data_IF_081849550928
#
_entry.id   IF_081849550928
#
_cell.length_a   1.000
_cell.length_b   1.000
_cell.length_c   1.000
_cell.angle_alpha   90.00
_cell.angle_beta   90.00
_cell.angle_gamma   90.00
#
_symmetry.space_group_name_H-M   'P 1'
#
loop_
_entity.id
_entity.type
_entity.pdbx_description
1 polymer ?
#
# COMPACT_ATOMS: atom_id res chain seq x y z
N UNK A 1 1.34 4.93 10.15
CA UNK A 1 1.22 5.79 9.07
C UNK A 1 -0.40 5.80 8.60
N UNK A 2 -0.45 7.17 7.59
CA UNK A 2 -1.88 7.66 7.72
C UNK A 2 -2.49 6.59 6.10
N UNK A 3 -3.63 6.18 6.69
CA UNK A 3 -4.28 5.84 5.88
C UNK A 3 -4.49 6.65 4.38
N UNK A 4 -4.57 6.03 2.91
CA UNK A 4 -4.53 6.42 1.90
C UNK A 4 -6.00 7.63 1.55
N UNK A 5 -6.30 8.65 0.89
CA UNK A 5 -7.78 8.90 0.81
C UNK A 5 -8.05 8.38 -0.63
N UNK A 6 -9.18 8.55 -1.08
CA UNK A 6 -10.47 7.64 -1.83
C UNK A 6 -9.51 7.62 -2.99
N UNK A 7 -8.87 8.85 -3.60
CA UNK A 7 -8.40 9.29 -4.76
C UNK A 7 -7.06 8.48 -4.64
N UNK A 8 -5.83 8.71 -3.73
CA UNK A 8 -4.73 8.30 -3.54
C UNK A 8 -4.86 6.89 -3.74
N UNK A 9 -5.29 6.06 -2.80
CA UNK A 9 -5.87 4.86 -2.88
C UNK A 9 -5.76 4.14 -4.40
N UNK A 10 -6.93 5.12 -5.23
CA UNK A 10 -7.08 4.20 -6.42
C UNK A 10 -5.73 4.40 -7.33
N UNK A 11 -5.16 5.53 -7.47
CA UNK A 11 -3.95 5.49 -8.23
C UNK A 11 -2.74 4.35 -7.42
N UNK A 12 -2.62 4.63 -6.33
CA UNK A 12 -1.90 3.27 -5.44
C UNK A 12 -2.12 1.92 -6.17
N UNK A 13 -3.52 1.53 -6.28
CA UNK A 13 -3.98 0.29 -6.38
C UNK A 13 -3.73 -0.04 -8.12
N UNK A 14 -3.90 0.97 -8.86
CA UNK A 14 -3.13 0.79 -10.42
C UNK A 14 -2.22 0.48 -10.00
N UNK A 15 -0.99 1.45 -9.93
CA UNK A 15 0.34 0.76 -9.71
C UNK A 15 1.10 -0.77 -8.92
N UNK A 16 0.12 -0.66 -7.91
CA UNK A 16 0.67 -2.06 -7.50
C UNK A 16 -0.08 -3.21 -8.16
N UNK A 17 -0.93 -3.08 -9.22
CA UNK A 17 -1.36 -4.04 -10.01
C UNK A 17 -1.04 -4.02 -10.60
N UNK A 18 -0.49 -3.10 -11.62
CA UNK A 18 0.13 -3.53 -12.45
C UNK A 18 1.78 -3.49 -12.64
N UNK A 19 1.92 -3.70 -11.84
CA UNK A 19 3.55 -4.14 -11.36
C UNK A 19 5.08 -3.28 -12.19
N UNK A 20 4.55 -2.13 -12.42
CA UNK A 20 5.84 -1.71 -13.80
C UNK A 20 5.16 -0.27 -13.32
N UNK A 21 6.46 0.58 -13.99
CA UNK A 21 6.12 1.83 -13.79
C UNK A 21 5.07 2.57 -14.52
N UNK A 22 4.48 3.84 -14.33
CA UNK A 22 3.15 4.20 -14.82
C UNK A 22 3.34 5.97 -15.40
N UNK A 23 2.66 5.99 -16.05
CA UNK A 23 1.93 7.43 -16.30
C UNK A 23 1.30 8.19 -16.11
N UNK A 24 0.87 9.08 -15.56
CA UNK A 24 -0.85 9.63 -14.91
C UNK A 24 -1.45 9.54 -15.91
N UNK A 25 -1.34 9.35 -17.12
CA UNK A 25 -2.05 9.29 -18.26
C UNK A 25 -2.60 7.80 -18.59
N UNK A 26 -1.82 7.13 -18.29
CA UNK A 26 -2.34 5.43 -17.68
C UNK A 26 -3.05 5.21 -16.59
N UNK A 27 -3.05 5.82 -15.44
CA UNK A 27 -3.97 6.20 -14.30
C UNK A 27 -4.99 6.34 -14.93
N UNK A 28 -5.16 7.74 -15.58
CA UNK A 28 -6.53 8.17 -15.83
C UNK A 28 -7.28 7.46 -16.56
N UNK A 29 -6.74 6.62 -17.50
CA UNK A 29 -6.98 5.91 -18.62
C UNK A 29 -7.94 4.80 -17.86
N UNK A 30 -7.08 4.35 -17.19
CA UNK A 30 -7.93 3.43 -16.16
C UNK A 30 -9.17 3.89 -15.15
N UNK A 31 -8.64 4.91 -14.79
CA UNK A 31 -10.58 5.15 -13.82
C UNK A 31 -11.06 5.92 -14.24
N UNK A 32 -10.71 6.21 -15.48
CA UNK A 32 -12.08 6.85 -16.29
C UNK A 32 -12.95 5.64 -17.29
N UNK A 33 -12.32 4.38 -16.99
CA UNK A 33 -13.34 3.09 -17.39
C UNK A 33 -14.57 2.66 -15.95
N UNK A 34 -14.09 3.35 -14.76
CA UNK A 34 -15.39 3.05 -13.87
C UNK A 34 -16.35 4.43 -13.39
N UNK A 35 -15.28 5.55 -13.49
CA UNK A 35 -15.83 7.21 -13.52
C UNK A 35 -14.97 8.49 -14.08
N UNK A 36 -15.66 9.23 -14.40
CA UNK A 36 -15.02 10.61 -14.72
C UNK A 36 -13.84 11.20 -13.76
N UNK A 37 -12.77 11.05 -14.31
CA UNK A 37 -11.43 11.28 -14.07
C UNK A 37 -10.78 12.49 -14.55
N UNK A 38 -10.51 13.44 -13.99
CA UNK A 38 -9.39 14.91 -14.78
C UNK A 38 -8.24 14.20 -14.51
N UNK A 39 -7.71 14.35 -15.89
CA UNK A 39 -6.05 14.20 -16.14
C UNK A 39 -5.05 15.19 -14.83
N UNK A 40 -5.79 16.74 -14.84
CA UNK A 40 -4.89 17.64 -13.88
C UNK A 40 -5.57 16.87 -12.33
N UNK A 41 -6.49 16.43 -11.88
CA UNK A 41 -6.79 15.91 -10.65
C UNK A 41 -5.43 14.90 -10.31
N UNK A 42 -5.80 14.03 -11.08
CA UNK A 42 -4.95 12.81 -10.60
C UNK A 42 -3.45 13.18 -11.00
N UNK A 43 -2.84 14.24 -11.69
CA UNK A 43 -1.81 14.82 -11.58
C UNK A 43 -1.26 15.46 -10.45
N UNK A 44 -2.11 16.25 -9.70
CA UNK A 44 -2.08 16.84 -8.52
C UNK A 44 -1.94 15.96 -7.42
N UNK A 45 -2.51 15.10 -7.42
CA UNK A 45 -2.66 13.46 -6.46
C UNK A 45 -1.44 13.05 -6.12
N UNK A 46 -1.32 12.51 -7.80
CA UNK A 46 0.22 11.87 -7.81
C UNK A 46 1.64 12.39 -7.18
N UNK A 47 1.38 13.53 -7.31
CA UNK A 47 2.25 14.77 -6.97
C UNK A 47 2.38 14.69 -5.67
N UNK A 48 1.34 14.83 -4.96
CA UNK A 48 1.62 14.65 -3.27
C UNK A 48 1.96 13.32 -3.08
N UNK A 49 1.55 12.21 -3.39
CA UNK A 49 2.33 10.81 -3.28
C UNK A 49 3.54 10.88 -3.58
N UNK A 50 3.97 11.20 -4.44
CA UNK A 50 5.32 11.30 -4.70
C UNK A 50 6.14 12.41 -3.80
N UNK A 51 4.92 13.60 -3.03
CA UNK A 51 5.99 14.26 -2.21
C UNK A 51 6.46 13.74 -0.91
N UNK A 52 5.28 12.96 -0.55
CA UNK A 52 4.79 12.04 1.38
C UNK A 52 5.70 11.12 0.95
N UNK A 53 6.72 10.59 -0.65
CA UNK A 53 7.60 9.21 -0.05
C UNK A 53 6.62 8.22 -0.58
N UNK A 54 5.62 7.91 -1.31
CA UNK A 54 4.81 6.43 -1.42
C UNK A 54 5.35 6.57 -3.15
N UNK A 55 5.53 7.21 -3.99
CA UNK A 55 5.98 6.80 -5.01
C UNK A 55 7.56 7.92 -5.52
N UNK A 56 8.33 6.99 -5.97
CA UNK A 56 9.21 7.66 -7.04
C UNK A 56 8.84 7.50 -8.02
N UNK A 57 9.67 8.59 -8.95
CA UNK A 57 9.14 9.45 -10.14
C UNK A 57 10.36 9.23 -11.54
N UNK A 58 10.36 9.09 -12.48
CA UNK A 58 11.78 8.94 -13.43
C UNK A 58 11.20 10.08 -14.89
N UNK A 59 11.61 10.80 -15.66
CA UNK A 59 11.54 11.26 -16.38
C UNK A 59 11.65 10.89 -17.35
N UNK A 60 10.66 10.52 -18.94
CA UNK A 60 10.93 9.89 -19.80
C UNK A 60 9.86 10.80 -21.14
N UNK A 61 10.92 11.58 -21.36
CA UNK A 61 10.40 12.00 -22.72
C UNK A 61 9.77 13.46 -21.94
N UNK A 62 8.72 13.80 -22.21
CA UNK A 62 7.99 14.89 -21.43
C UNK A 62 6.78 14.37 -19.90
N UNK A 63 6.61 12.95 -20.09
CA UNK A 63 6.19 12.47 -18.71
C UNK A 63 6.90 11.77 -17.64
N UNK A 64 6.30 12.04 -16.34
CA UNK A 64 6.90 11.06 -15.56
C UNK A 64 6.67 9.76 -15.29
N UNK A 65 7.67 9.08 -15.19
CA UNK A 65 6.79 7.41 -14.71
C UNK A 65 6.94 7.48 -13.43
N UNK A 66 5.88 6.87 -12.47
CA UNK A 66 5.88 6.88 -11.65
C UNK A 66 5.98 5.41 -10.81
N UNK A 67 6.65 5.08 -9.76
CA UNK A 67 6.61 3.54 -9.42
C UNK A 67 6.46 3.48 -7.89
N UNK A 68 6.18 2.80 -7.49
CA UNK A 68 5.84 2.64 -5.54
C UNK A 68 6.65 2.47 -4.89
N UNK A 69 7.18 2.92 -3.91
CA UNK A 69 8.42 3.32 -2.93
C UNK A 69 8.04 1.77 -2.31
N UNK A 70 6.92 1.33 -2.06
CA UNK A 70 6.13 0.31 -1.29
C UNK A 70 5.71 -0.67 -1.99
N UNK A 71 5.91 -2.37 -1.57
CA UNK A 71 4.23 -2.88 -1.78
C UNK A 71 2.86 -2.88 -0.92
N UNK A 72 1.79 -3.11 -2.11
CA UNK A 72 0.47 -3.03 -1.09
C UNK A 72 1.01 -3.82 0.34
N UNK A 73 1.35 -4.59 0.43
CA UNK A 73 1.27 -5.68 1.52
C UNK A 73 2.39 -5.19 2.62
N UNK A 74 3.13 -4.05 2.18
CA UNK A 74 3.95 -3.67 3.32
C UNK A 74 2.85 -2.28 3.76
N UNK A 75 2.41 -1.71 2.88
CA UNK A 75 1.63 -0.49 3.32
C UNK A 75 0.50 -1.28 4.07
N UNK A 76 -0.25 -2.34 3.78
CA UNK A 76 -1.26 -2.86 4.55
C UNK A 76 -0.51 -3.50 6.08
N UNK A 77 0.83 -3.60 6.61
CA UNK A 77 1.59 -3.94 7.21
C UNK A 77 1.64 -2.33 8.07
N UNK A 78 2.02 -1.50 7.51
CA UNK A 78 2.21 -0.16 8.26
C UNK A 78 1.10 0.57 8.82
N UNK A 79 -0.03 -0.14 8.22
CA UNK A 79 -1.48 0.09 8.86
C UNK A 79 -1.93 -0.56 9.98
N UNK A 80 -1.43 -1.92 9.86
CA UNK A 80 -1.35 -2.87 10.64
C UNK A 80 -0.82 -2.31 12.10
N UNK A 81 0.54 -1.94 11.77
CA UNK A 81 1.29 -1.55 13.12
C UNK A 81 0.56 -0.21 14.02
N UNK A 82 -0.03 0.68 12.88
CA UNK A 82 -0.63 1.64 13.26
C UNK A 82 -1.74 1.65 14.71
N UNK A 83 -2.66 0.79 13.92
CA UNK A 83 -3.54 0.29 14.42
C UNK A 83 -3.60 -0.01 15.59
N UNK A 84 -2.29 -1.28 15.93
CA UNK A 84 -2.14 -2.14 17.01
C UNK A 84 -1.35 -0.60 18.01
N UNK A 85 -1.21 0.32 17.67
CA UNK A 85 -0.27 1.25 18.51
C UNK A 85 -1.73 2.32 19.40
N UNK A 86 -2.98 1.98 18.88
CA UNK A 86 -4.32 2.71 19.32
C UNK A 86 -4.24 1.52 20.80
N UNK A 87 -4.22 0.56 20.89
CA UNK A 87 -3.71 -0.72 22.30
C UNK A 87 -3.24 -0.23 23.36
N UNK A 88 -3.55 0.12 24.25
CA UNK A 88 -2.76 0.01 25.57
C UNK A 88 -1.93 -1.16 26.46
N UNK A 89 -2.87 -2.57 25.72
CA UNK A 89 -2.35 -3.98 25.90
C UNK A 89 -2.37 -4.31 24.39
N UNK A 90 -1.14 -4.53 23.87
CA UNK A 90 -0.60 -5.11 22.44
C UNK A 90 -1.00 -6.28 22.86
N UNK A 91 -0.54 -7.40 23.96
CA UNK A 91 -0.79 -8.52 24.08
C UNK A 91 -2.38 -8.92 23.70
N UNK A 92 -3.27 -8.15 24.32
CA UNK A 92 -4.58 -8.39 24.58
C UNK A 92 -5.33 -8.44 22.69
N UNK A 93 -4.92 -6.72 22.49
CA UNK A 93 -4.88 -6.64 21.13
C UNK A 93 -4.67 -8.06 20.20
N UNK A 94 -3.47 -8.21 20.31
CA UNK A 94 -3.29 -9.20 18.83
C UNK A 94 -3.98 -10.50 19.40
N UNK A 95 -4.18 -11.04 20.71
CA UNK A 95 -5.42 -12.14 20.80
C UNK A 95 -6.35 -11.86 20.21
N UNK A 96 -7.24 -10.75 20.29
CA UNK A 96 -8.66 -10.36 19.95
C UNK A 96 -8.49 -10.53 18.21
N UNK A 97 -7.26 -10.13 17.41
CA UNK A 97 -7.00 -10.25 16.40
C UNK A 97 -6.84 -11.69 15.77
N UNK A 98 -6.11 -12.78 16.48
CA UNK A 98 -6.07 -14.14 15.80
C UNK A 98 -7.25 -14.77 15.89
N UNK A 99 -8.11 -14.42 17.25
CA UNK A 99 -9.55 -14.95 17.39
C UNK A 99 -10.30 -14.65 16.00
N UNK A 100 -9.79 -13.54 15.19
CA UNK A 100 -10.38 -13.48 13.84
C UNK A 100 -10.22 -14.28 12.52
N UNK A 101 -8.96 -14.68 12.66
CA UNK A 101 -8.54 -15.54 11.44
C UNK A 101 -8.72 -16.59 11.25
N UNK A 102 -9.27 -17.10 10.17
CA UNK A 102 -9.55 -18.24 9.57
C UNK A 102 -8.20 -19.18 9.62
N UNK A 103 -8.45 -20.69 9.15
CA UNK A 103 -7.67 -21.50 9.38
C UNK A 103 -6.56 -21.35 8.51
N UNK A 104 -6.50 -20.64 7.35
CA UNK A 104 -5.29 -20.64 6.08
C UNK A 104 -4.74 -19.55 6.90
N UNK A 105 -5.10 -18.44 7.26
CA UNK A 105 -4.28 -16.97 7.87
C UNK A 105 -3.36 -17.50 8.83
N UNK A 106 -4.12 -18.32 9.80
CA UNK A 106 -3.51 -19.05 11.08
C UNK A 106 -2.41 -19.96 10.60
N UNK A 107 -2.48 -20.62 9.47
CA UNK A 107 -1.20 -21.30 9.07
C UNK A 107 -0.18 -20.07 8.24
N UNK A 108 -0.57 -19.25 7.65
CA UNK A 108 0.33 -18.32 7.37
C UNK A 108 0.82 -17.15 8.31
N UNK A 109 0.22 -17.33 9.52
CA UNK A 109 1.00 -17.04 10.68
C UNK A 109 1.90 -17.77 11.42
N UNK A 110 1.50 -18.99 11.41
CA UNK A 110 2.85 -19.80 11.94
C UNK A 110 3.91 -20.06 11.32
N UNK A 111 3.97 -19.93 9.74
CA UNK A 111 5.00 -19.83 8.91
C UNK A 111 5.29 -18.49 9.05
N UNK A 112 4.92 -17.54 9.16
CA UNK A 112 6.00 -15.98 9.18
C UNK A 112 6.74 -16.24 10.50
N UNK A 113 5.84 -16.93 11.73
CA UNK A 113 6.55 -16.30 13.03
C UNK A 113 7.65 -17.62 13.01
N UNK A 114 8.08 -18.71 12.54
CA UNK A 114 9.07 -19.78 12.09
C UNK A 114 10.50 -19.07 11.54
N UNK A 115 9.64 -18.40 10.27
CA UNK A 115 10.25 -17.11 9.39
C UNK A 115 11.43 -16.55 10.22
N UNK A 116 10.87 -15.56 10.80
CA UNK A 116 11.31 -14.56 11.57
C UNK A 116 11.99 -15.30 12.87
N UNK A 117 11.61 -16.44 13.62
CA UNK A 117 12.41 -17.09 14.85
C UNK A 117 13.49 -17.49 14.08
N UNK A 118 13.52 -17.65 12.37
CA UNK A 118 15.16 -18.47 11.83
C UNK A 118 16.06 -17.42 11.82
N UNK A 119 15.35 -16.07 11.24
CA UNK A 119 16.61 -14.84 11.11
C UNK A 119 16.88 -13.92 12.36
N UNK A 120 16.25 -14.37 13.81
CA UNK A 120 16.85 -13.91 14.63
C UNK A 120 17.66 -14.89 15.75
N UNK A 121 17.38 -16.22 15.32
CA UNK A 121 18.24 -17.54 16.16
C UNK A 121 19.73 -17.41 15.82
N UNK A 122 20.39 -17.50 17.11
CA UNK A 122 21.83 -17.07 17.13
C UNK A 122 22.58 -18.09 15.88
#
# INVERSE_FOLDING_TARGET
MRRLGDLEAEIMDCLWTWGRPATVRDVVDDINIRRPAACTTVMTVATILFNKGWLTREKQGQAWLYTPVRSREAYAAALMEDALGVSEDRPAALAHFIERMNEDEVAALHEALRAVGRRTAP
#
